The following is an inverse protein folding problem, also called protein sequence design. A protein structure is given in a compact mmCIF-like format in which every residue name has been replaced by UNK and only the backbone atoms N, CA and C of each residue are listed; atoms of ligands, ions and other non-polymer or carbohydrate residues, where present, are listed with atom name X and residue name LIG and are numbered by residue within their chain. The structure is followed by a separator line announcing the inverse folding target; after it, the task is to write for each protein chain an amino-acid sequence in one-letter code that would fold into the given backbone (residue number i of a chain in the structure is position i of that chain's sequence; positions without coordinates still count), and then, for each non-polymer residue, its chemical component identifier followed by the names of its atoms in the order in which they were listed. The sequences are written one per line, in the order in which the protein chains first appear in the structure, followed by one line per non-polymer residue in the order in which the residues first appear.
data_IF_351678288077
#
_entry.id   IF_351678288077
#
_cell.length_a   1.000
_cell.length_b   1.000
_cell.length_c   1.000
_cell.angle_alpha   90.00
_cell.angle_beta   90.00
_cell.angle_gamma   90.00
#
_symmetry.space_group_name_H-M   'P 1'
#
loop_
_entity.id
_entity.type
_entity.pdbx_description
1 polymer ?
#
# COMPACT_ATOMS: atom_id res chain seq x y z
N UNK A 1 17.07 -30.83 -35.86
CA UNK A 1 15.61 -30.69 -35.58
C UNK A 1 16.15 -30.33 -33.96
N UNK A 2 15.58 -29.30 -33.94
CA UNK A 2 16.22 -28.36 -32.00
C UNK A 2 14.84 -28.43 -31.73
N UNK A 3 15.04 -28.94 -30.75
CA UNK A 3 13.60 -29.06 -29.09
C UNK A 3 14.36 -27.88 -28.78
N UNK A 4 13.05 -26.71 -29.26
CA UNK A 4 12.91 -25.22 -28.23
C UNK A 4 12.13 -25.83 -26.85
N UNK A 5 12.82 -26.34 -25.65
CA UNK A 5 12.02 -26.04 -25.01
C UNK A 5 11.59 -24.62 -24.59
N UNK A 6 9.84 -24.57 -24.57
CA UNK A 6 9.50 -22.78 -23.88
C UNK A 6 9.63 -23.68 -22.43
N UNK A 7 10.43 -22.56 -21.66
CA UNK A 7 10.43 -22.29 -20.63
C UNK A 7 9.20 -21.44 -20.04
N UNK A 8 7.86 -22.35 -19.58
CA UNK A 8 6.77 -21.87 -19.27
C UNK A 8 7.55 -21.54 -17.35
N UNK A 9 7.08 -20.22 -17.55
CA UNK A 9 7.80 -19.97 -16.27
C UNK A 9 6.46 -20.17 -15.45
N UNK A 10 6.45 -20.81 -14.64
CA UNK A 10 5.14 -20.88 -13.54
C UNK A 10 4.95 -19.75 -12.81
N UNK A 11 4.91 -18.39 -12.90
CA UNK A 11 5.04 -17.46 -11.98
C UNK A 11 3.36 -17.76 -10.95
N UNK A 12 4.20 -18.97 -9.93
CA UNK A 12 3.12 -18.91 -8.95
C UNK A 12 2.75 -17.76 -8.27
N UNK A 13 1.52 -17.46 -8.42
CA UNK A 13 1.34 -16.46 -7.12
C UNK A 13 1.43 -16.22 -5.95
N UNK A 14 2.41 -15.96 -5.27
CA UNK A 14 2.09 -15.99 -3.68
C UNK A 14 1.48 -14.61 -3.17
N UNK A 15 0.81 -14.65 -4.13
CA UNK A 15 -0.43 -13.10 -3.21
C UNK A 15 -1.07 -14.21 -1.81
N UNK A 16 -1.11 -15.40 -1.50
CA UNK A 16 -1.81 -16.10 -0.55
C UNK A 16 -1.19 -15.47 0.90
N UNK A 17 0.01 -15.16 0.67
CA UNK A 17 0.77 -14.90 2.28
C UNK A 17 0.48 -13.91 3.36
N UNK A 18 0.07 -12.86 2.02
CA UNK A 18 -0.33 -11.19 2.94
C UNK A 18 -1.93 -11.27 3.74
N UNK A 19 -2.58 -12.21 3.67
CA UNK A 19 -3.81 -12.35 3.82
C UNK A 19 -3.94 -12.85 5.32
N UNK A 20 -2.84 -13.81 6.37
CA UNK A 20 -2.76 -14.24 7.13
C UNK A 20 -2.92 -13.52 8.33
N UNK A 21 -2.27 -12.38 8.56
CA UNK A 21 -2.74 -11.48 9.84
C UNK A 21 -3.96 -11.59 10.62
N UNK A 22 -5.18 -12.02 10.06
CA UNK A 22 -6.41 -11.93 10.64
C UNK A 22 -6.33 -12.39 12.67
N UNK A 23 -5.77 -11.12 13.21
CA UNK A 23 -5.05 -11.59 14.78
C UNK A 23 -6.67 -11.23 15.36
N UNK A 24 -7.65 -12.06 16.07
CA UNK A 24 -7.98 -11.72 16.39
C UNK A 24 -7.80 -10.26 17.88
N UNK A 25 -8.29 -9.44 17.30
CA UNK A 25 -8.18 -8.21 18.59
C UNK A 25 -9.12 -6.99 17.48
N UNK A 26 -9.53 -6.24 18.33
CA UNK A 26 -10.96 -5.43 18.56
C UNK A 26 -9.90 -4.19 17.80
N UNK A 27 -9.23 -4.17 16.89
CA UNK A 27 -8.60 -2.70 16.14
C UNK A 27 -7.30 -3.15 15.26
N UNK A 28 -6.33 -1.98 15.18
CA UNK A 28 -5.27 -1.88 14.17
C UNK A 28 -4.26 -1.38 15.00
N UNK A 29 -3.07 -2.54 15.39
CA UNK A 29 -2.11 -1.60 15.94
C UNK A 29 -1.51 -0.99 14.94
N UNK A 30 -0.91 0.28 15.56
CA UNK A 30 0.03 1.11 15.15
C UNK A 30 1.53 0.29 14.29
N UNK A 31 2.11 -0.35 15.01
CA UNK A 31 3.09 -1.23 14.17
C UNK A 31 2.71 -1.99 13.14
N UNK A 32 1.75 -2.55 13.12
CA UNK A 32 1.39 -3.40 12.14
C UNK A 32 1.07 -2.25 11.01
N UNK A 33 0.25 -1.73 11.35
CA UNK A 33 0.16 -0.60 9.88
C UNK A 33 1.00 -0.27 9.54
N UNK A 34 2.49 0.40 10.07
CA UNK A 34 3.59 0.98 9.75
C UNK A 34 4.33 0.09 8.71
N UNK A 35 4.28 -1.44 9.93
CA UNK A 35 4.87 -2.42 8.65
C UNK A 35 4.20 -2.73 7.43
N UNK A 36 2.70 -2.95 7.63
CA UNK A 36 1.86 -2.61 6.23
C UNK A 36 2.89 -2.09 5.22
N UNK A 37 2.82 -0.62 5.55
CA UNK A 37 2.69 0.40 4.69
C UNK A 37 3.97 0.51 4.23
N UNK A 38 5.07 0.04 5.02
CA UNK A 38 6.13 -0.02 4.41
C UNK A 38 6.47 -1.10 3.55
N UNK A 39 6.27 -2.21 3.55
CA UNK A 39 6.10 -3.63 2.45
C UNK A 39 4.89 -3.17 1.17
N UNK A 40 4.09 -2.12 1.53
CA UNK A 40 3.44 -1.47 0.39
C UNK A 40 4.08 -0.51 -0.96
N UNK A 41 4.98 0.08 -0.10
CA UNK A 41 6.23 0.99 -0.77
C UNK A 41 6.93 0.23 -1.22
N UNK A 42 7.47 -0.72 -0.54
CA UNK A 42 8.20 -1.39 -1.27
C UNK A 42 8.00 -2.24 -2.57
N UNK A 43 7.03 -2.72 -2.46
CA UNK A 43 6.10 -3.00 -3.90
C UNK A 43 6.17 -2.16 -4.83
N UNK A 44 5.96 -0.79 -4.28
CA UNK A 44 5.93 -0.18 -5.48
C UNK A 44 7.14 0.70 -5.99
N UNK A 45 8.20 0.76 -4.93
CA UNK A 45 9.67 1.05 -5.82
C UNK A 45 10.36 -0.36 -6.48
N UNK A 46 10.00 -1.38 -6.26
CA UNK A 46 10.07 -2.26 -7.32
C UNK A 46 9.44 -2.32 -8.56
N UNK A 47 8.01 -1.78 -9.12
CA UNK A 47 7.13 -1.98 -9.98
C UNK A 47 6.53 -3.13 -10.13
N UNK A 48 5.97 -3.78 -8.61
CA UNK A 48 5.67 -5.15 -8.30
C UNK A 48 4.16 -4.36 -8.41
N UNK A 49 3.49 -3.73 -9.01
CA UNK A 49 1.99 -3.33 -8.77
C UNK A 49 0.59 -4.26 -8.58
N UNK A 50 0.73 -5.58 -9.05
CA UNK A 50 0.03 -6.00 -8.85
C UNK A 50 0.29 -6.90 -7.42
N UNK A 51 1.10 -6.64 -6.29
CA UNK A 51 1.61 -6.84 -5.25
C UNK A 51 1.47 -5.86 -4.60
N UNK A 52 1.43 -4.63 -5.28
CA UNK A 52 1.25 -3.14 -4.39
C UNK A 52 -0.27 -3.30 -3.98
N UNK A 53 -0.97 -3.68 -5.20
CA UNK A 53 -2.69 -3.79 -5.38
C UNK A 53 -3.15 -4.64 -4.04
N UNK A 54 -2.53 -5.89 -3.95
CA UNK A 54 -2.67 -7.28 -2.67
C UNK A 54 -2.86 -6.05 -1.56
N UNK A 55 -2.56 -4.67 -1.67
CA UNK A 55 -2.19 -4.34 -0.33
C UNK A 55 -3.35 -3.31 0.33
N UNK A 56 -4.72 -3.07 -0.68
CA UNK A 56 -5.39 -2.37 -0.47
C UNK A 56 -6.85 -3.22 0.13
N UNK A 57 -7.84 -2.36 0.39
CA UNK A 57 -8.43 -2.58 0.76
C UNK A 57 -9.56 -3.76 -0.28
N UNK A 58 -10.43 -4.84 -0.33
CA UNK A 58 -11.28 -5.23 -1.03
C UNK A 58 -12.26 -4.29 -1.53
N UNK A 59 -13.09 -3.37 -0.72
CA UNK A 59 -13.84 -2.32 -0.76
C UNK A 59 -13.33 -1.17 -1.31
N UNK A 60 -11.92 -1.21 -2.05
CA UNK A 60 -11.48 -0.18 -2.52
C UNK A 60 -10.56 -0.69 -3.17
N UNK A 61 -10.88 -1.32 -4.61
CA UNK A 61 -9.94 -1.72 -5.66
C UNK A 61 -9.76 -0.54 -6.08
N UNK A 62 -8.71 -0.33 -6.94
CA UNK A 62 -7.64 0.72 -7.77
C UNK A 62 -6.58 0.12 -9.01
N UNK A 63 -6.42 0.84 -9.90
CA UNK A 63 -5.40 0.24 -10.78
C UNK A 63 -4.37 1.44 -9.92
N UNK A 64 -3.46 0.70 -9.31
CA UNK A 64 -2.55 1.44 -8.99
C UNK A 64 -1.11 1.89 -9.75
N UNK A 65 -0.91 1.13 -10.80
CA UNK A 65 0.13 1.53 -12.10
C UNK A 65 -0.36 3.53 -12.30
N UNK A 66 -1.37 3.14 -12.92
CA UNK A 66 -1.84 4.33 -13.58
C UNK A 66 -2.32 5.33 -12.21
N UNK A 67 -2.50 5.18 -11.67
CA UNK A 67 -2.87 6.09 -10.67
C UNK A 67 -1.44 6.58 -10.05
N UNK A 68 -0.15 5.72 -9.73
CA UNK A 68 0.98 6.21 -9.56
C UNK A 68 1.60 6.84 -10.74
N UNK A 69 1.46 6.51 -11.74
CA UNK A 69 2.03 7.21 -13.02
C UNK A 69 1.67 8.75 -13.17
N UNK A 70 0.04 8.96 -12.65
CA UNK A 70 -0.60 10.16 -12.69
C UNK A 70 0.47 10.83 -12.12
N UNK A 71 0.36 10.83 -10.65
CA UNK A 71 0.87 10.95 -9.17
C UNK A 71 2.51 11.83 -9.53
N UNK A 72 2.96 10.75 -10.52
CA UNK A 72 4.42 10.80 -10.61
C UNK A 72 4.47 12.18 -11.42
N UNK A 73 3.53 11.93 -12.64
CA UNK A 73 3.67 13.16 -13.79
C UNK A 73 3.24 14.33 -12.95
N UNK A 74 2.12 14.98 -12.12
CA UNK A 74 1.15 15.70 -11.57
C UNK A 74 2.11 16.29 -10.68
N UNK A 75 3.19 15.97 -9.44
CA UNK A 75 4.14 16.23 -8.35
C UNK A 75 6.08 15.83 -8.86
N UNK A 76 5.64 15.50 -10.19
CA UNK A 76 6.84 15.57 -10.60
C UNK A 76 8.04 14.76 -9.70
N UNK A 77 7.63 13.13 -9.06
CA UNK A 77 8.61 12.76 -8.32
C UNK A 77 8.73 11.23 -9.49
N UNK A 78 9.44 10.43 -8.87
CA UNK A 78 9.87 8.83 -8.92
C UNK A 78 10.10 8.21 -8.60
N UNK A 79 8.89 7.31 -7.91
CA UNK A 79 9.11 6.67 -7.27
C UNK A 79 10.04 5.29 -7.25
N UNK A 80 10.63 5.02 -8.65
CA UNK A 80 11.72 4.42 -8.39
C UNK A 80 12.96 4.96 -7.82
N UNK A 81 13.33 5.94 -7.27
CA UNK A 81 14.40 6.55 -6.93
C UNK A 81 14.24 6.22 -5.42
N UNK A 82 13.55 5.59 -5.14
CA UNK A 82 13.01 4.91 -3.57
C UNK A 82 12.26 6.12 -2.88
N UNK A 83 11.47 5.51 -2.05
CA UNK A 83 10.93 5.92 -0.92
C UNK A 83 11.35 5.51 0.70
N UNK A 84 11.53 6.85 1.41
CA UNK A 84 12.07 6.63 2.56
C UNK A 84 10.90 7.40 3.90
N UNK A 85 10.73 7.04 4.37
CA UNK A 85 9.93 7.65 5.13
C UNK A 85 10.64 7.94 6.39
N UNK A 86 10.90 9.48 6.39
CA UNK A 86 11.47 9.55 7.81
C UNK A 86 10.86 10.13 8.94
N UNK A 87 9.60 10.26 8.83
CA UNK A 87 8.76 10.44 9.95
C UNK A 87 7.58 10.59 9.91
N UNK A 88 6.75 9.97 10.71
CA UNK A 88 5.48 10.44 11.14
C UNK A 88 4.89 11.29 11.49
N UNK A 89 3.81 12.28 11.01
CA UNK A 89 3.70 13.22 11.62
C UNK A 89 2.33 13.10 12.23
N UNK A 90 1.42 12.36 12.24
CA UNK A 90 0.42 12.05 12.25
C UNK A 90 -0.35 10.77 12.26
N UNK A 91 -0.92 10.25 13.18
CA UNK A 91 -2.02 9.40 13.13
C UNK A 91 -3.53 9.33 13.76
N UNK A 92 -4.48 9.35 13.40
CA UNK A 92 -5.41 8.80 13.37
C UNK A 92 -5.57 7.57 14.02
N UNK A 93 -6.99 7.28 14.79
CA UNK A 93 -7.88 5.85 14.83
C UNK A 93 -9.21 5.95 15.54
N UNK A 94 -10.10 5.31 14.65
CA UNK A 94 -11.49 5.44 15.25
C UNK A 94 -12.14 4.33 14.82
N UNK A 95 -13.07 3.72 15.40
CA UNK A 95 -13.86 2.69 15.44
C UNK A 95 -14.74 2.90 14.40
N UNK A 96 -15.53 4.11 13.95
CA UNK A 96 -16.49 3.83 12.44
C UNK A 96 -16.13 5.41 11.87
N UNK A 97 -15.57 5.01 10.52
CA UNK A 97 -16.00 6.26 9.71
C UNK A 97 -17.82 5.53 9.43
N UNK A 98 -18.08 6.85 8.61
CA UNK A 98 -19.24 7.08 8.16
C UNK A 98 -19.65 6.49 6.41
N UNK A 99 -18.58 6.22 5.86
CA UNK A 99 -17.82 5.65 4.84
C UNK A 99 -17.95 4.65 4.79
N UNK A 100 -17.39 3.26 5.45
CA UNK A 100 -16.84 2.09 6.10
C UNK A 100 -16.90 1.88 7.06
N UNK A 101 -17.67 0.92 7.13
CA UNK A 101 -18.29 0.47 9.20
C UNK A 101 -16.92 -0.39 9.17
N UNK A 102 -16.48 -0.47 10.16
CA UNK A 102 -15.00 -0.71 10.98
C UNK A 102 -14.04 0.05 11.70
N UNK A 103 -13.02 -0.83 11.72
CA UNK A 103 -11.99 -0.02 12.53
C UNK A 103 -11.06 0.78 11.51
N UNK A 104 -10.77 2.05 11.48
CA UNK A 104 -9.68 3.35 10.89
C UNK A 104 -8.58 3.25 11.44
N UNK A 105 -7.12 3.52 10.89
CA UNK A 105 -6.04 4.22 11.39
C UNK A 105 -5.87 4.78 10.49
N UNK A 106 -5.41 5.91 10.33
CA UNK A 106 -4.88 7.23 8.92
C UNK A 106 -3.50 7.16 9.72
N UNK A 107 -2.62 7.12 9.33
CA UNK A 107 -0.96 8.12 9.13
C UNK A 107 -0.38 8.59 8.40
N UNK A 108 -0.11 9.78 9.29
CA UNK A 108 0.62 10.53 7.99
C UNK A 108 1.92 10.78 8.16
N UNK A 109 2.73 11.02 7.21
CA UNK A 109 3.82 10.94 7.20
C UNK A 109 4.52 11.79 6.05
N UNK A 110 6.12 12.18 6.89
CA UNK A 110 6.91 12.91 5.90
C UNK A 110 7.87 12.16 5.00
N UNK A 111 7.90 11.89 3.92
CA UNK A 111 8.83 10.72 3.35
C UNK A 111 9.69 11.46 2.13
N UNK A 112 10.66 10.81 1.88
CA UNK A 112 11.54 11.25 1.04
C UNK A 112 11.26 10.35 -0.04
N UNK A 113 11.14 10.97 -1.56
CA UNK A 113 11.31 10.31 -2.91
C UNK A 113 12.09 10.64 -3.54
N UNK A 114 13.45 10.10 -4.05
CA UNK A 114 14.33 10.59 -4.44
C UNK A 114 14.56 11.54 -3.69
N UNK A 115 15.15 13.31 -4.75
CA UNK A 115 15.68 14.13 -3.66
C UNK A 115 13.93 15.04 -3.51
N UNK A 116 13.04 14.92 -3.38
CA UNK A 116 11.64 15.50 -2.91
C UNK A 116 11.17 14.74 -1.60
N UNK A 117 10.80 15.79 -0.79
CA UNK A 117 10.08 15.45 0.35
C UNK A 117 8.84 15.48 0.00
N UNK A 118 7.60 14.86 0.40
CA UNK A 118 6.47 14.56 0.12
C UNK A 118 5.94 13.95 1.26
N UNK A 119 4.79 14.64 1.17
CA UNK A 119 3.62 14.27 2.42
C UNK A 119 2.52 13.06 2.46
N UNK A 120 2.57 12.06 2.61
CA UNK A 120 1.73 11.16 2.03
C UNK A 120 0.96 11.04 3.71
N UNK A 121 -0.35 10.39 3.19
CA UNK A 121 -1.66 10.52 4.41
C UNK A 121 -2.11 8.89 3.97
N UNK A 122 -2.11 8.30 4.47
CA UNK A 122 -2.67 6.52 4.15
C UNK A 122 -3.74 6.42 5.24
N UNK A 123 -4.78 5.62 5.07
CA UNK A 123 -6.25 5.37 6.04
C UNK A 123 -6.17 3.60 5.37
N UNK A 124 -5.93 3.01 6.50
CA UNK A 124 -6.27 1.52 6.75
C UNK A 124 -7.41 0.92 7.24
N UNK A 125 -8.25 0.33 6.80
CA UNK A 125 -9.29 0.03 7.16
C UNK A 125 -9.74 -1.46 7.41
N UNK A 126 -9.85 -1.73 8.93
CA UNK A 126 -9.97 -3.52 8.91
C UNK A 126 -11.51 -3.25 9.13
N UNK A 127 -12.63 -4.03 8.62
CA UNK A 127 -13.91 -4.67 8.71
C UNK A 127 -14.38 -5.78 8.43
N UNK A 128 -15.62 -6.74 8.77
CA UNK A 128 -15.82 -7.95 8.18
C UNK A 128 -15.59 -7.99 6.65
N UNK A 129 -15.36 -7.24 5.25
CA UNK A 129 -14.86 -7.67 4.55
C UNK A 129 -13.29 -7.68 4.39
N UNK A 130 -12.52 -6.73 5.10
CA UNK A 130 -10.80 -7.18 5.13
C UNK A 130 -10.07 -6.62 5.59
N UNK A 131 -8.87 -5.86 5.15
CA UNK A 131 -8.01 -5.12 5.78
C UNK A 131 -7.59 -5.07 4.62
N UNK A 132 -6.84 -3.48 5.00
CA UNK A 132 -5.79 -3.08 3.55
C UNK A 132 -6.41 -1.53 3.38
N UNK A 133 -4.84 -1.01 2.98
CA UNK A 133 -5.62 0.67 2.32
C UNK A 133 -6.40 0.86 1.76
N UNK A 134 -7.21 1.70 2.26
CA UNK A 134 -8.77 2.04 2.04
C UNK A 134 -8.71 3.60 0.97
N UNK A 135 -7.45 4.51 1.38
CA UNK A 135 -7.20 5.93 1.20
C UNK A 135 -5.38 6.24 1.14
N UNK A 136 -5.16 7.03 0.12
CA UNK A 136 -3.72 7.25 -0.20
C UNK A 136 -3.98 9.01 -0.84
N UNK A 137 -3.21 9.51 -0.55
CA UNK A 137 -3.26 11.11 -0.58
C UNK A 137 -1.78 11.29 -0.73
N UNK A 138 -1.38 11.97 -1.65
CA UNK A 138 0.42 13.00 -1.14
C UNK A 138 0.29 13.95 -1.58
N UNK A 139 0.65 14.77 -0.68
CA UNK A 139 1.10 16.75 -0.91
C UNK A 139 2.11 16.49 -1.04
N UNK A 140 2.57 17.45 -1.75
CA UNK A 140 4.07 17.87 -1.67
C UNK A 140 4.32 19.67 -1.47
#
# INVERSE_FOLDING_TARGET
MKHVFKKVSVITITCLFVCSLASCGNGIKGDEAKAYINDFFVAIVAEEYDKAECFLHPERPADLETFLLDVENEENVDFQEGIEIEKYTGFSSSLYDSTVAGSTYELTMRTKVGNKTVKFTIEIVKNENGYGIYNLDLDT
#
